data_IF_587332685270
#
_entry.id   IF_587332685270
#
_cell.length_a   1.000
_cell.length_b   1.000
_cell.length_c   1.000
_cell.angle_alpha   90.00
_cell.angle_beta   90.00
_cell.angle_gamma   90.00
#
_symmetry.space_group_name_H-M   'P 1'
#
loop_
_entity.id
_entity.type
_entity.pdbx_description
1 polymer ?
#
# COMPACT_ATOMS: atom_id res chain seq x y z
N UNK A 1 -25.58 -10.31 -3.81
CA UNK A 1 -23.92 -10.49 -3.35
C UNK A 1 -23.43 -11.34 -4.16
N UNK A 2 -22.10 -10.96 -4.90
CA UNK A 2 -21.36 -12.18 -5.57
C UNK A 2 -20.70 -12.80 -4.44
N UNK A 3 -20.49 -14.06 -4.40
CA UNK A 3 -19.93 -14.69 -3.37
C UNK A 3 -18.15 -15.04 -3.51
N UNK A 4 -18.16 -14.41 -4.10
CA UNK A 4 -16.11 -14.01 -4.74
C UNK A 4 -15.56 -13.58 -3.47
N UNK A 5 -16.07 -13.00 -2.97
CA UNK A 5 -15.39 -12.05 -1.81
C UNK A 5 -14.82 -12.86 -0.53
N UNK A 6 -15.37 -14.23 -0.43
CA UNK A 6 -14.90 -15.12 0.21
C UNK A 6 -13.64 -15.59 0.06
N UNK A 7 -12.37 -14.86 0.99
CA UNK A 7 -11.01 -15.60 1.00
C UNK A 7 -10.97 -17.31 0.99
N UNK A 8 -10.29 -17.80 -0.22
CA UNK A 8 -10.93 -19.37 -0.50
C UNK A 8 -9.46 -20.25 0.62
N UNK A 9 -8.59 -18.91 1.00
CA UNK A 9 -7.24 -19.59 1.78
C UNK A 9 -7.04 -18.69 3.20
N UNK A 10 -7.19 -19.46 4.22
CA UNK A 10 -6.66 -18.66 5.22
C UNK A 10 -5.60 -17.76 5.12
N UNK A 11 -4.30 -18.41 4.25
CA UNK A 11 -3.30 -17.65 4.04
C UNK A 11 -2.81 -16.40 3.72
N UNK A 12 -3.60 -16.15 2.76
CA UNK A 12 -3.57 -15.08 1.59
C UNK A 12 -4.79 -14.01 2.61
N UNK A 13 -4.01 -12.58 1.82
CA UNK A 13 -5.45 -11.73 2.03
C UNK A 13 -5.71 -11.27 0.44
N UNK A 14 -6.77 -11.53 -0.18
CA UNK A 14 -7.04 -11.22 -1.62
C UNK A 14 -7.78 -9.44 -1.30
N UNK A 15 -7.20 -8.97 -2.24
CA UNK A 15 -7.68 -7.23 -2.64
C UNK A 15 -8.56 -7.31 -4.12
N UNK A 16 -9.62 -7.21 -3.65
CA UNK A 16 -10.30 -7.04 -5.10
C UNK A 16 -10.23 -5.23 -5.64
N UNK A 17 -10.18 -5.21 -6.85
CA UNK A 17 -9.76 -4.19 -7.51
C UNK A 17 -10.77 -3.39 -8.49
N UNK A 18 -12.13 -4.36 -8.50
CA UNK A 18 -13.10 -4.23 -9.81
C UNK A 18 -12.90 -5.17 -10.65
N UNK A 19 -13.55 -5.16 -11.63
CA UNK A 19 -14.06 -6.44 -12.91
C UNK A 19 -13.42 -5.94 -13.86
N UNK A 20 -12.40 -7.08 -14.59
CA UNK A 20 -11.89 -6.85 -16.37
C UNK A 20 -13.19 -6.83 -17.43
N UNK A 21 -12.23 -5.63 -18.13
CA UNK A 21 -13.54 -5.26 -19.21
C UNK A 21 -13.15 -7.08 -20.26
N UNK A 22 -13.47 -7.75 -19.91
CA UNK A 22 -13.92 -8.86 -20.52
C UNK A 22 -15.41 -9.74 -20.91
N UNK A 23 -15.22 -10.47 -22.00
CA UNK A 23 -16.42 -11.20 -21.93
C UNK A 23 -17.39 -12.28 -20.84
N UNK A 24 -16.34 -12.38 -20.22
CA UNK A 24 -16.77 -12.97 -18.66
C UNK A 24 -16.28 -11.83 -17.67
N UNK A 25 -17.22 -11.73 -17.43
CA UNK A 25 -16.98 -10.25 -15.92
C UNK A 25 -16.21 -11.21 -14.65
N UNK A 26 -14.55 -11.00 -15.04
CA UNK A 26 -14.03 -12.24 -14.17
C UNK A 26 -13.38 -10.72 -12.86
N UNK A 27 -13.16 -10.76 -11.87
CA UNK A 27 -13.02 -10.17 -10.87
C UNK A 27 -11.16 -10.24 -10.74
N UNK A 28 -11.11 -8.58 -11.33
CA UNK A 28 -9.63 -8.42 -10.78
C UNK A 28 -9.09 -8.39 -9.24
N UNK A 29 -8.81 -9.33 -9.01
CA UNK A 29 -8.41 -9.47 -7.50
C UNK A 29 -6.49 -9.29 -7.98
N UNK A 30 -5.92 -9.29 -6.37
CA UNK A 30 -4.70 -9.09 -6.24
C UNK A 30 -4.36 -9.77 -4.64
N UNK A 31 -3.43 -11.05 -4.28
CA UNK A 31 -3.23 -11.52 -3.43
C UNK A 31 -1.58 -11.37 -2.97
N UNK A 32 -2.03 -11.01 -1.63
CA UNK A 32 -1.23 -10.23 -0.51
C UNK A 32 -0.91 -11.54 0.05
N UNK A 33 0.38 -12.33 0.32
CA UNK A 33 1.42 -13.35 0.91
C UNK A 33 2.16 -13.64 1.83
N UNK A 34 2.33 -14.20 2.45
CA UNK A 34 3.70 -13.96 3.42
C UNK A 34 4.86 -14.38 3.03
N UNK A 35 5.36 -13.97 2.10
CA UNK A 35 6.31 -13.80 1.63
C UNK A 35 7.47 -12.09 1.27
N UNK A 36 8.62 -11.94 1.28
CA UNK A 36 9.06 -10.47 0.94
C UNK A 36 8.68 -9.79 0.29
N UNK A 37 8.96 -8.47 0.59
CA UNK A 37 8.03 -7.66 -0.64
C UNK A 37 6.82 -7.84 -1.13
N UNK A 38 5.86 -8.50 -0.70
CA UNK A 38 4.08 -8.99 -0.83
C UNK A 38 3.81 -7.51 -0.24
N UNK A 39 3.69 -6.54 -0.73
CA UNK A 39 3.15 -4.90 -0.69
C UNK A 39 2.76 -4.47 -1.74
N UNK A 40 1.75 -3.65 -1.39
CA UNK A 40 0.81 -3.20 -2.77
C UNK A 40 0.88 -1.53 -2.94
N UNK A 41 1.87 -0.62 -4.49
CA UNK A 41 1.93 0.38 -4.06
C UNK A 41 0.90 1.04 -5.48
N UNK A 42 0.37 1.65 -5.40
CA UNK A 42 -0.80 2.13 -5.95
C UNK A 42 -0.47 4.20 -6.63
N UNK A 43 -0.23 4.46 -7.89
CA UNK A 43 0.29 5.30 -8.10
C UNK A 43 -0.54 5.82 -9.60
N UNK A 44 -1.02 7.17 -9.05
CA UNK A 44 -2.17 7.81 -10.51
C UNK A 44 -2.68 9.31 -10.03
N UNK A 45 -3.29 9.58 -10.97
CA UNK A 45 -3.42 11.44 -11.28
C UNK A 45 -4.66 11.55 -11.06
N UNK A 46 -5.40 11.15 -10.40
CA UNK A 46 -7.20 10.84 -10.46
C UNK A 46 -7.90 10.55 -8.84
N UNK A 47 -8.30 11.96 -8.20
CA UNK A 47 -8.61 11.49 -6.92
C UNK A 47 -10.15 10.11 -6.77
N UNK A 48 -11.02 10.66 -7.95
CA UNK A 48 -12.30 9.43 -7.95
C UNK A 48 -12.00 8.28 -8.32
N UNK A 49 -11.07 7.87 -9.29
CA UNK A 49 -10.17 6.52 -9.34
C UNK A 49 -9.28 6.05 -8.02
N UNK A 50 -8.50 7.23 -7.35
CA UNK A 50 -7.91 6.62 -6.12
C UNK A 50 -8.92 6.39 -5.13
N UNK A 51 -9.83 7.77 -4.53
CA UNK A 51 -10.86 7.03 -3.79
C UNK A 51 -11.95 5.45 -3.73
N UNK A 52 -12.37 5.78 -5.47
CA UNK A 52 -12.84 4.17 -5.99
C UNK A 52 -11.72 3.02 -5.27
N UNK A 53 -10.69 2.74 -5.77
CA UNK A 53 -9.65 1.78 -5.27
C UNK A 53 -9.55 1.73 -3.84
N UNK A 54 -9.23 2.93 -2.91
CA UNK A 54 -9.30 2.53 -1.66
C UNK A 54 -10.63 2.16 -1.21
N UNK A 55 -11.92 2.37 -1.48
CA UNK A 55 -13.20 1.63 -0.74
C UNK A 55 -13.26 0.41 -1.47
N UNK A 56 -13.06 -0.01 -2.17
CA UNK A 56 -12.98 -1.51 -3.23
C UNK A 56 -11.81 -1.84 -2.57
N UNK A 57 -10.20 -1.87 -1.98
CA UNK A 57 -9.79 -2.30 -0.98
C UNK A 57 -10.07 -2.77 0.30
N UNK A 58 -10.90 -1.69 1.18
CA UNK A 58 -11.16 -1.95 2.33
C UNK A 58 -12.51 -2.82 2.47
N UNK A 59 -13.38 -2.69 1.33
CA UNK A 59 -14.53 -3.57 1.32
C UNK A 59 -13.63 -4.96 1.14
N UNK A 60 -13.02 -5.06 0.42
CA UNK A 60 -12.49 -6.68 0.04
C UNK A 60 -11.80 -7.38 1.51
N UNK A 61 -11.08 -5.80 2.39
CA UNK A 61 -11.21 -6.55 3.74
C UNK A 61 -11.64 -6.71 4.68
N UNK A 62 -12.92 -6.23 4.50
CA UNK A 62 -14.62 -5.81 5.50
C UNK A 62 -14.42 -7.38 5.16
N UNK A 63 -14.82 -8.29 4.02
CA UNK A 63 -15.29 -9.64 3.82
C UNK A 63 -14.59 -10.34 4.67
N UNK A 64 -13.06 -10.37 4.70
CA UNK A 64 -12.02 -11.28 4.96
C UNK A 64 -11.99 -11.14 6.73
N UNK A 65 -12.25 -12.87 6.86
CA UNK A 65 -11.57 -12.85 8.49
C UNK A 65 -10.06 -13.16 8.72
N UNK A 66 -9.98 -12.87 9.63
CA UNK A 66 -8.55 -13.16 10.11
C UNK A 66 -7.66 -11.99 10.09
N UNK A 67 -8.20 -10.84 9.66
CA UNK A 67 -7.40 -9.38 9.40
C UNK A 67 -7.65 -8.94 11.43
N UNK A 68 -6.36 -8.77 11.98
CA UNK A 68 -6.36 -7.90 13.27
C UNK A 68 -6.66 -6.82 13.37
N UNK A 69 -5.73 -5.78 12.48
CA UNK A 69 -5.72 -4.85 12.48
C UNK A 69 -5.41 -4.09 11.01
N UNK A 70 -6.22 -2.81 10.97
CA UNK A 70 -6.05 -1.83 9.62
C UNK A 70 -5.63 -0.58 10.17
N UNK A 71 -4.46 -0.43 10.48
CA UNK A 71 -4.34 1.65 9.77
C UNK A 71 -3.81 1.88 9.01
N UNK A 72 -4.88 3.13 8.95
CA UNK A 72 -5.04 4.16 7.89
C UNK A 72 -4.48 5.01 8.25
N UNK A 73 -3.10 5.49 7.04
CA UNK A 73 -2.33 7.36 7.67
C UNK A 73 -2.96 7.98 6.27
N UNK A 74 -3.28 8.85 6.64
CA UNK A 74 -3.86 10.17 5.89
C UNK A 74 -2.99 10.94 5.59
N UNK A 75 -1.78 10.78 4.43
CA UNK A 75 -0.94 12.09 3.68
C UNK A 75 -1.64 13.09 3.30
N UNK A 76 -2.55 12.93 2.61
CA UNK A 76 -3.18 13.36 1.27
C UNK A 76 -3.68 14.86 2.10
N UNK A 77 -4.06 14.82 3.01
CA UNK A 77 -5.31 15.85 4.12
C UNK A 77 -6.22 16.02 3.08
N UNK A 78 -6.87 15.27 2.13
CA UNK A 78 -8.43 15.26 1.78
C UNK A 78 -8.83 13.52 2.14
N UNK A 79 -10.19 14.05 2.34
CA UNK A 79 -10.99 13.11 3.14
C UNK A 79 -11.63 12.19 2.04
N UNK A 80 -11.52 11.09 1.67
CA UNK A 80 -12.30 10.01 0.82
C UNK A 80 -13.32 9.80 1.08
N UNK A 81 -13.95 10.18 0.10
CA UNK A 81 -15.32 10.18 0.56
C UNK A 81 -16.15 8.79 0.23
N UNK A 82 -15.69 7.80 -0.92
CA UNK A 82 -16.14 6.65 -0.80
C UNK A 82 -15.49 5.37 -0.04
N UNK A 83 -14.46 6.17 0.72
CA UNK A 83 -14.35 5.02 2.05
C UNK A 83 -14.26 5.47 2.92
N UNK A 84 -15.16 6.49 3.29
CA UNK A 84 -15.41 7.45 4.65
C UNK A 84 -16.27 6.05 5.58
N UNK A 85 -17.11 5.58 4.91
CA UNK A 85 -17.75 4.12 5.56
C UNK A 85 -17.34 3.63 6.50
N UNK A 86 -15.76 3.41 6.01
CA UNK A 86 -14.91 2.54 6.81
C UNK A 86 -14.05 2.97 7.86
N UNK A 87 -13.58 4.30 7.83
CA UNK A 87 -13.03 5.14 8.18
C UNK A 87 -13.62 6.02 9.25
N UNK A 88 -15.02 5.94 9.32
CA UNK A 88 -15.72 6.58 10.53
C UNK A 88 -15.92 6.38 11.90
N UNK A 89 -15.11 4.80 11.72
CA UNK A 89 -15.09 4.23 13.07
C UNK A 89 -16.92 3.24 13.35
N UNK A 90 -17.67 3.30 12.47
CA UNK A 90 -18.87 2.78 11.99
C UNK A 90 -18.77 1.38 11.71
N UNK A 91 -17.33 0.82 11.26
CA UNK A 91 -17.00 -0.04 10.81
C UNK A 91 -17.11 -1.31 12.07
N UNK A 92 -16.98 -2.88 11.78
CA UNK A 92 -16.82 -3.66 12.90
C UNK A 92 -15.64 -3.81 13.26
N UNK A 93 -14.66 -4.08 12.10
CA UNK A 93 -13.27 -4.33 12.24
C UNK A 93 -12.59 -3.01 12.63
N UNK A 94 -11.20 -3.39 13.40
CA UNK A 94 -10.56 -2.24 13.81
C UNK A 94 -9.71 -1.66 13.33
N UNK A 95 -10.13 -0.11 13.31
CA UNK A 95 -9.17 0.85 12.10
C UNK A 95 -8.41 1.80 13.28
N UNK A 96 -7.14 1.83 12.87
CA UNK A 96 -6.44 3.04 13.63
C UNK A 96 -6.52 4.38 12.25
N UNK A 97 -7.30 5.50 13.07
CA UNK A 97 -6.79 6.29 11.68
C UNK A 97 -5.60 7.11 11.99
N UNK A 98 -4.68 7.44 11.48
CA UNK A 98 -3.60 8.28 12.13
C UNK A 98 -3.24 9.83 10.16
N UNK A 99 -3.25 11.03 11.62
CA UNK A 99 -3.24 11.95 10.77
C UNK A 99 -1.60 12.91 10.38
N UNK A 100 -1.01 12.10 11.45
CA UNK A 100 0.44 12.58 11.57
C UNK A 100 0.94 11.64 11.32
N UNK A 101 2.65 11.65 10.95
CA UNK A 101 3.45 10.04 11.09
C UNK A 101 3.81 10.03 12.73
N UNK A 102 3.81 10.83 13.28
CA UNK A 102 4.26 10.38 14.74
C UNK A 102 3.35 9.80 15.53
N UNK A 103 1.99 10.19 15.24
CA UNK A 103 0.80 9.26 15.98
C UNK A 103 0.93 7.85 15.05
N UNK A 104 1.07 7.84 13.46
CA UNK A 104 1.09 6.31 13.10
C UNK A 104 2.33 5.66 14.02
N UNK A 105 3.07 5.95 14.81
CA UNK A 105 3.66 5.10 15.33
C UNK A 105 4.64 3.64 14.84
N UNK A 106 5.37 4.31 13.75
CA UNK A 106 5.83 3.16 12.70
C UNK A 106 7.11 2.49 13.44
N UNK A 107 7.68 3.14 14.50
CA UNK A 107 8.65 2.12 15.52
C UNK A 107 8.04 1.30 16.33
N UNK A 108 6.91 1.20 16.66
CA UNK A 108 6.12 0.64 17.66
C UNK A 108 5.70 -0.61 16.41
N UNK A 109 4.87 -0.74 15.50
CA UNK A 109 4.83 -1.44 14.34
C UNK A 109 5.81 -2.22 13.81
N UNK A 110 6.71 -1.52 13.44
CA UNK A 110 8.29 -2.02 13.44
C UNK A 110 8.99 -2.75 14.39
N UNK A 111 8.46 -2.75 15.44
CA UNK A 111 9.01 -3.64 16.69
C UNK A 111 8.01 -4.85 17.31
N UNK A 112 6.92 -4.31 16.74
CA UNK A 112 5.82 -5.68 17.00
C UNK A 112 5.62 -6.16 16.06
N UNK A 113 6.11 -6.64 15.02
CA UNK A 113 5.97 -7.72 13.88
C UNK A 113 5.45 -9.27 14.42
N UNK A 114 4.28 -8.97 14.97
CA UNK A 114 3.83 -10.50 15.21
C UNK A 114 3.15 -11.39 14.20
N UNK A 115 2.75 -12.26 14.32
CA UNK A 115 2.17 -13.31 13.56
C UNK A 115 0.53 -12.69 13.42
N UNK A 116 0.30 -11.54 13.63
CA UNK A 116 -0.94 -11.00 13.15
C UNK A 116 -1.20 -10.61 11.88
N UNK A 117 -2.04 -10.86 10.90
CA UNK A 117 -2.91 -10.46 10.05
C UNK A 117 -3.04 -8.67 9.99
N UNK A 118 -1.97 -7.68 10.08
CA UNK A 118 -2.04 -6.16 9.84
C UNK A 118 -1.85 -5.69 8.54
N UNK A 119 -2.80 -4.98 8.47
CA UNK A 119 -2.70 -3.80 7.33
C UNK A 119 -2.18 -2.52 7.32
N UNK A 120 -1.56 -1.76 6.76
CA UNK A 120 -0.97 -0.71 6.76
C UNK A 120 -1.11 0.08 5.44
N UNK A 121 -1.90 0.97 5.44
CA UNK A 121 -2.57 1.77 4.79
C UNK A 121 -1.69 2.95 4.27
N UNK A 122 -0.87 3.36 3.51
CA UNK A 122 -0.44 4.73 3.60
C UNK A 122 -0.56 6.06 2.11
N UNK A 123 -1.70 6.33 2.72
CA UNK A 123 -2.06 7.14 1.40
C UNK A 123 -1.33 8.42 1.30
N UNK A 124 -1.07 9.05 0.19
CA UNK A 124 0.09 9.95 0.38
C UNK A 124 1.56 9.86 0.70
N UNK A 125 2.05 8.52 -0.13
CA UNK A 125 3.64 8.53 0.31
C UNK A 125 4.27 9.13 -0.01
N UNK A 126 3.86 10.07 -1.32
CA UNK A 126 4.76 10.64 -2.11
C UNK A 126 4.40 12.23 -1.45
N UNK A 127 3.67 12.90 -1.11
CA UNK A 127 3.18 13.34 -0.52
C UNK A 127 3.84 14.03 1.41
N UNK A 128 4.34 13.13 1.80
CA UNK A 128 4.38 12.75 3.21
C UNK A 128 5.68 13.10 3.10
N UNK A 129 6.48 13.94 3.94
CA UNK A 129 8.06 14.61 3.61
C UNK A 129 8.75 13.18 4.37
N UNK A 130 8.22 13.00 5.78
CA UNK A 130 9.07 12.19 6.61
C UNK A 130 9.11 10.74 6.05
N UNK A 131 8.58 10.20 4.76
CA UNK A 131 9.39 9.13 4.10
C UNK A 131 9.96 9.41 3.10
N UNK A 132 10.48 10.57 2.41
CA UNK A 132 11.48 11.09 1.35
C UNK A 132 12.88 10.53 2.40
N UNK A 133 13.38 9.96 1.12
CA UNK A 133 14.96 10.01 1.11
C UNK A 133 15.65 11.19 1.57
N UNK A 134 16.06 11.10 3.02
CA UNK A 134 16.88 12.38 3.73
C UNK A 134 17.94 12.36 2.73
N UNK A 135 18.63 13.75 2.54
CA UNK A 135 19.41 14.34 2.36
C UNK A 135 20.78 13.32 3.01
N UNK A 136 21.72 12.64 2.27
CA UNK A 136 22.94 11.66 2.41
C UNK A 136 23.82 12.38 3.95
N UNK A 137 22.71 12.17 5.32
CA UNK A 137 23.37 12.83 6.10
C UNK A 137 25.06 12.45 6.56
N UNK A 138 25.94 12.96 6.54
CA UNK A 138 27.07 12.39 7.00
C UNK A 138 27.30 12.30 8.25
N UNK A 139 25.97 12.90 8.89
CA UNK A 139 26.05 12.58 11.03
C UNK A 139 26.21 11.20 10.85
N UNK A 140 27.57 10.65 12.07
CA UNK A 140 27.06 9.33 12.24
C UNK A 140 26.15 9.30 12.79
N UNK A 141 25.15 7.97 12.86
CA UNK A 141 23.99 7.50 13.57
C UNK A 141 24.58 7.70 14.88
N UNK A 142 23.75 8.18 16.11
CA UNK A 142 24.33 7.89 17.43
C UNK A 142 23.50 6.72 17.82
N UNK A 143 23.99 5.24 18.43
CA UNK A 143 23.60 4.34 18.87
C UNK A 143 22.47 4.16 19.24
N UNK A 144 21.77 5.35 19.90
CA UNK A 144 20.63 5.37 20.69
C UNK A 144 19.59 6.46 20.12
N UNK A 145 19.81 6.47 18.89
CA UNK A 145 18.80 7.70 18.00
C UNK A 145 17.78 6.48 17.38
N UNK A 146 16.28 6.90 18.06
CA UNK A 146 15.25 5.89 17.29
C UNK A 146 15.38 6.37 15.91
N UNK A 147 14.93 4.98 15.06
CA UNK A 147 15.37 5.31 14.01
C UNK A 147 14.23 5.98 13.25
N UNK A 148 14.15 6.64 12.15
CA UNK A 148 12.95 7.63 11.47
C UNK A 148 12.22 7.32 11.23
N UNK A 149 11.39 7.68 10.39
CA UNK A 149 10.33 7.36 10.13
C UNK A 149 10.28 6.54 8.92
N UNK A 150 11.14 6.92 8.05
CA UNK A 150 11.26 5.98 6.50
C UNK A 150 12.25 4.97 6.91
N UNK A 151 13.12 4.58 8.10
CA UNK A 151 13.80 3.24 8.33
C UNK A 151 12.23 2.86 9.14
N UNK A 152 11.83 3.20 9.37
CA UNK A 152 10.65 2.33 10.16
C UNK A 152 9.78 1.81 9.17
N UNK A 153 9.20 2.60 8.51
CA UNK A 153 8.46 2.17 7.55
C UNK A 153 9.18 1.05 6.27
N UNK A 154 10.92 1.09 5.99
CA UNK A 154 11.34 0.42 5.25
C UNK A 154 11.65 -0.96 5.94
N UNK A 155 11.82 -0.77 7.10
CA UNK A 155 11.73 -2.31 8.08
C UNK A 155 10.36 -3.28 8.01
N UNK A 156 9.11 -2.31 8.23
CA UNK A 156 7.63 -2.97 7.58
C UNK A 156 7.76 -3.18 6.47
N UNK A 157 8.00 -2.97 5.66
CA UNK A 157 7.79 -3.33 4.15
C UNK A 157 8.53 -4.09 3.93
N UNK A 158 9.97 -4.45 4.38
CA UNK A 158 10.87 -5.61 4.18
C UNK A 158 10.64 -7.07 5.09
N UNK A 159 10.35 -7.21 6.00
CA UNK A 159 9.90 -7.90 7.06
C UNK A 159 8.77 -7.98 7.45
N UNK A 160 7.55 -7.15 7.43
CA UNK A 160 6.26 -7.30 7.73
C UNK A 160 5.23 -8.35 6.77
N UNK A 161 5.98 -8.62 5.53
CA UNK A 161 5.27 -9.39 4.54
C UNK A 161 5.06 -10.84 5.51
N UNK A 162 6.59 -11.40 6.03
CA UNK A 162 6.78 -12.78 6.08
C UNK A 162 6.38 -13.17 7.22
N UNK A 163 5.80 -11.65 8.74
CA UNK A 163 5.35 -11.79 9.65
C UNK A 163 3.58 -11.33 9.31
N UNK A 164 2.85 -12.01 8.05
CA UNK A 164 1.79 -11.19 8.32
C UNK A 164 1.06 -9.52 8.19
N UNK A 165 2.03 -8.53 7.99
CA UNK A 165 1.78 -7.17 8.07
C UNK A 165 2.32 -6.64 6.64
N UNK A 166 1.57 -6.18 6.18
CA UNK A 166 1.45 -6.04 4.31
C UNK A 166 1.25 -3.99 4.54
N UNK A 167 1.91 -3.97 3.96
CA UNK A 167 1.65 -2.43 2.99
C UNK A 167 0.76 -2.13 2.17
N UNK A 168 0.41 -1.59 1.83
CA UNK A 168 -0.89 -0.90 0.95
C UNK A 168 -0.48 0.93 0.66
N UNK A 169 0.45 0.88 -0.20
CA UNK A 169 0.53 2.84 -0.39
C UNK A 169 0.23 3.28 -1.03
N UNK A 170 -0.41 4.43 -1.67
CA UNK A 170 -0.64 5.17 -2.46
C UNK A 170 0.23 6.36 -2.55
N UNK A 171 0.04 6.73 -4.03
CA UNK A 171 0.75 8.05 -4.33
C UNK A 171 0.21 8.59 -5.50
N UNK A 172 0.03 10.30 -5.73
CA UNK A 172 -0.85 10.23 -6.54
C UNK A 172 0.14 10.91 -7.66
N UNK A 173 1.19 10.99 -7.62
CA UNK A 173 2.76 11.25 -8.64
C UNK A 173 3.97 10.57 -8.21
N UNK A 174 3.78 9.83 -9.52
CA UNK A 174 4.95 8.30 -9.52
C UNK A 174 6.44 9.23 -9.87
N UNK A 175 6.52 10.14 -10.75
CA UNK A 175 7.79 10.89 -11.05
C UNK A 175 8.30 11.52 -9.20
N UNK A 176 7.49 12.28 -8.83
CA UNK A 176 7.95 12.59 -7.21
C UNK A 176 8.31 11.14 -6.53
N UNK A 177 7.07 10.45 -6.39
CA UNK A 177 7.09 9.05 -5.69
C UNK A 177 8.83 8.55 -6.00
N UNK A 178 9.09 8.29 -7.73
CA UNK A 178 10.45 7.77 -7.86
C UNK A 178 11.39 8.39 -7.42
N UNK A 179 11.51 9.69 -7.38
CA UNK A 179 12.62 10.30 -6.78
C UNK A 179 12.23 10.52 -5.37
N UNK A 180 11.93 11.06 -4.54
CA UNK A 180 11.02 11.04 -3.30
C UNK A 180 12.04 9.74 -2.52
N UNK A 181 10.94 8.67 -2.62
CA UNK A 181 10.88 7.25 -2.19
C UNK A 181 11.11 6.21 -2.33
N UNK A 182 13.02 6.08 -3.57
CA UNK A 182 13.08 5.50 -4.42
C UNK A 182 13.79 4.32 -3.46
N UNK A 183 14.19 4.16 -2.54
CA UNK A 183 14.58 3.66 -1.56
C UNK A 183 13.34 2.21 -0.60
N UNK A 184 12.51 2.90 -1.20
CA UNK A 184 11.42 2.42 0.02
C UNK A 184 10.75 1.38 -1.61
N UNK A 185 11.14 2.04 -2.69
CA UNK A 185 9.96 1.19 -3.81
C UNK A 185 10.38 -0.47 -4.36
N UNK A 186 11.31 -0.86 -4.01
CA UNK A 186 12.04 -2.22 -4.42
C UNK A 186 11.53 -2.80 -3.27
N UNK A 187 10.95 -2.66 -2.51
CA UNK A 187 9.84 -3.59 -1.46
C UNK A 187 8.68 -3.89 -1.57
N UNK A 188 7.86 -2.99 -3.19
CA UNK A 188 6.64 -3.22 -3.55
C UNK A 188 6.69 -4.33 -4.85
N UNK A 189 6.23 -5.35 -4.58
CA UNK A 189 6.35 -6.35 -5.70
C UNK A 189 5.20 -6.41 -6.71
N UNK A 190 3.89 -6.03 -6.17
CA UNK A 190 3.01 -5.49 -6.65
C UNK A 190 2.70 -4.09 -7.17
N UNK A 191 2.65 -3.09 -8.21
CA UNK A 191 2.40 -1.68 -8.72
C UNK A 191 0.98 -1.82 -9.36
N UNK A 192 0.20 -0.90 -9.28
CA UNK A 192 -0.76 -0.31 -9.95
C UNK A 192 -0.66 0.62 -10.38
N UNK A 193 -0.47 1.24 -11.98
CA UNK A 193 -0.91 2.72 -12.22
C UNK A 193 -1.70 2.71 -12.94
N UNK A 194 -2.46 4.24 -12.98
CA UNK A 194 -4.24 4.95 -13.36
C UNK A 194 -3.90 6.32 -13.65
N UNK A 195 -4.13 6.35 -14.81
CA UNK A 195 -4.33 7.84 -15.37
C UNK A 195 -2.53 8.61 -15.13
N UNK A 196 -2.04 7.67 -15.47
CA UNK A 196 0.00 8.66 -15.79
C UNK A 196 -0.13 8.81 -16.94
N UNK A 197 0.65 9.42 -17.41
CA UNK A 197 1.34 10.13 -18.67
C UNK A 197 2.25 8.82 -19.09
N UNK A 198 2.37 8.89 -20.61
CA UNK A 198 3.16 7.66 -21.16
C UNK A 198 4.75 7.12 -20.31
N UNK A 199 5.22 8.42 -20.01
CA UNK A 199 6.46 8.35 -19.75
C UNK A 199 6.73 7.43 -18.14
N UNK A 200 5.47 8.05 -17.05
CA UNK A 200 5.34 7.46 -16.28
C UNK A 200 5.24 6.23 -16.07
N UNK A 201 4.40 5.43 -16.68
CA UNK A 201 3.82 4.43 -17.31
C UNK A 201 5.12 3.66 -17.41
N UNK A 202 5.71 3.89 -18.44
CA UNK A 202 7.05 2.99 -18.48
C UNK A 202 8.41 3.21 -17.64
N UNK A 203 8.56 4.54 -16.86
CA UNK A 203 9.18 3.91 -15.89
C UNK A 203 8.66 3.51 -14.74
N UNK A 204 7.29 3.19 -14.25
CA UNK A 204 6.59 2.11 -13.31
C UNK A 204 7.02 1.05 -13.80
N UNK A 205 6.59 0.62 -14.72
CA UNK A 205 6.85 -0.92 -15.44
C UNK A 205 8.53 -1.22 -15.90
N UNK A 206 9.20 -0.33 -16.21
CA UNK A 206 10.80 -0.63 -16.27
C UNK A 206 11.56 -1.07 -14.75
N UNK A 207 10.97 -0.37 -14.03
CA UNK A 207 11.32 -0.46 -12.83
C UNK A 207 11.59 -1.87 -12.60
N UNK A 208 10.32 -2.23 -12.81
CA UNK A 208 9.95 -3.71 -11.91
C UNK A 208 10.60 -4.68 -12.85
N UNK A 209 10.89 -4.72 -14.06
CA UNK A 209 11.92 -6.00 -15.28
C UNK A 209 13.38 -5.61 -14.83
N UNK A 210 13.54 -5.35 -14.18
CA UNK A 210 15.00 -4.41 -13.62
C UNK A 210 15.35 -4.79 -12.38
N UNK A 211 14.46 -5.14 -11.47
CA UNK A 211 14.41 -5.87 -10.09
C UNK A 211 14.22 -7.94 -10.32
N UNK A 212 15.74 -7.58 -10.24
CA UNK A 212 15.85 -9.51 -10.79
C UNK A 212 15.21 -10.55 -9.82
N UNK A 213 14.64 -10.15 -8.14
CA UNK A 213 14.02 -11.02 -7.71
C UNK A 213 12.38 -11.24 -8.13
N UNK A 214 12.27 -10.16 -9.08
CA UNK A 214 10.24 -10.23 -9.01
C UNK A 214 10.08 -10.69 -10.30
N UNK A 215 9.65 -12.53 -9.56
CA UNK A 215 8.81 -12.89 -10.76
C UNK A 215 7.79 -13.13 -11.26
N UNK A 216 6.65 -12.52 -10.71
CA UNK A 216 5.49 -11.86 -10.84
C UNK A 216 5.01 -10.74 -10.66
N UNK A 217 5.15 -9.35 -11.21
CA UNK A 217 5.02 -8.35 -11.69
C UNK A 217 3.98 -8.04 -12.54
N UNK A 218 2.84 -7.63 -11.16
CA UNK A 218 1.78 -7.81 -12.10
C UNK A 218 1.27 -5.74 -12.51
N UNK A 219 1.92 -5.10 -13.36
CA UNK A 219 1.12 -3.58 -13.88
C UNK A 219 -0.25 -4.01 -14.43
N UNK A 220 -0.78 -2.99 -13.71
CA UNK A 220 -2.21 -2.91 -14.20
C UNK A 220 -2.23 -1.58 -14.89
N UNK A 221 -2.48 -1.23 -16.25
CA UNK A 221 -2.65 0.48 -16.22
C UNK A 221 -4.04 0.09 -16.60
N UNK A 222 -4.44 1.15 -15.97
CA UNK A 222 -5.93 1.03 -15.99
C UNK A 222 -6.40 2.71 -16.80
N UNK A 223 -6.00 2.51 -18.17
CA UNK A 223 -6.99 3.94 -19.52
C UNK A 223 -8.22 4.08 -19.29
N UNK A 224 -8.65 4.74 -18.55
CA UNK A 224 -9.77 5.66 -19.05
C UNK A 224 -10.25 6.57 -20.08
N UNK A 225 -10.35 5.78 -20.77
CA UNK A 225 -10.97 6.83 -21.73
C UNK A 225 -11.91 8.06 -21.76
#
# INVERSE_FOLDING_TARGET
EADWFKSRNHETIELYLGERLSFEAEPLSLALVNRPSSNLLISGYNDAIHDGLLASILQSLDSQNGIDEIIYFNGRSIVPVGASKYLDGSWEKTVSKHESVPALNLTEISGELKQSKRIVIVDGLDSTKEFHAGPASFRPVKKDEPPSPQESLKKILEDGPRQGTFVIAFSDNWKRCNSSCKDLLSFFEMRIGFCMNEDDAGSLVEQLENSKDLKQTIALYLSIA
#
